data_IF_704653116078
#
_entry.id   IF_704653116078
#
_cell.length_a   1.000
_cell.length_b   1.000
_cell.length_c   1.000
_cell.angle_alpha   90.00
_cell.angle_beta   90.00
_cell.angle_gamma   90.00
#
_symmetry.space_group_name_H-M   'P 1'
#
loop_
_entity.id
_entity.type
_entity.pdbx_description
1 polymer ?
#
# COMPACT_ATOMS: atom_id res chain seq x y z
N UNK A 1 13.60 -7.30 -28.23
CA UNK A 1 12.88 -6.51 -26.65
C UNK A 1 11.57 -6.34 -26.19
N UNK A 2 11.05 -7.43 -25.41
CA UNK A 2 9.69 -6.84 -25.18
C UNK A 2 9.44 -5.68 -24.18
N UNK A 3 8.74 -4.66 -23.97
CA UNK A 3 8.70 -3.64 -23.21
C UNK A 3 8.55 -3.96 -21.91
N UNK A 4 8.63 -3.51 -20.94
CA UNK A 4 8.48 -3.29 -19.56
C UNK A 4 7.24 -3.57 -19.21
N UNK A 5 7.25 -5.11 -18.83
CA UNK A 5 7.03 -5.88 -18.04
C UNK A 5 7.20 -5.41 -16.48
N UNK A 6 6.15 -4.24 -16.48
CA UNK A 6 5.65 -3.96 -14.60
C UNK A 6 5.76 -5.09 -14.30
N UNK A 7 6.17 -5.96 -13.71
CA UNK A 7 6.26 -7.49 -13.08
C UNK A 7 5.73 -7.01 -11.75
N UNK A 8 4.42 -6.43 -11.51
CA UNK A 8 3.45 -6.89 -10.23
C UNK A 8 4.61 -8.45 -9.40
N UNK A 9 5.18 -8.34 -8.17
CA UNK A 9 6.41 -8.93 -8.29
C UNK A 9 4.71 -10.26 -8.07
N UNK A 10 5.67 -11.38 -8.22
CA UNK A 10 4.65 -12.63 -8.44
C UNK A 10 4.37 -13.35 -6.90
N UNK A 11 4.51 -12.25 -6.06
CA UNK A 11 4.11 -13.15 -4.43
C UNK A 11 2.76 -13.64 -4.20
N UNK A 12 1.93 -13.70 -5.21
CA UNK A 12 0.70 -14.27 -5.65
C UNK A 12 1.06 -15.59 -6.51
N UNK A 13 2.07 -15.72 -7.07
CA UNK A 13 2.05 -17.26 -7.83
C UNK A 13 1.10 -17.22 -9.54
N UNK A 14 0.64 -16.08 -9.66
CA UNK A 14 -0.16 -15.41 -11.15
C UNK A 14 -1.49 -14.99 -10.56
N UNK A 15 -1.91 -15.43 -9.26
CA UNK A 15 -3.51 -14.70 -9.22
C UNK A 15 -3.89 -13.74 -8.77
N UNK A 16 -4.69 -13.18 -9.76
CA UNK A 16 -4.80 -11.88 -8.75
C UNK A 16 -6.13 -11.89 -7.78
N UNK A 17 -5.20 -11.16 -6.81
CA UNK A 17 -5.94 -10.67 -5.52
C UNK A 17 -7.19 -9.60 -6.38
N UNK A 18 -8.69 -10.45 -5.47
CA UNK A 18 -9.79 -9.61 -6.26
C UNK A 18 -9.49 -8.21 -4.83
N UNK A 19 -9.20 -8.20 -3.41
CA UNK A 19 -8.92 -7.32 -2.51
C UNK A 19 -7.90 -6.33 -3.20
N UNK A 20 -6.85 -6.53 -3.14
CA UNK A 20 -5.86 -5.57 -4.23
C UNK A 20 -7.16 -4.53 -5.42
N UNK A 21 -7.73 -5.68 -6.52
CA UNK A 21 -8.18 -4.99 -7.44
C UNK A 21 -9.61 -4.08 -6.68
N UNK A 22 -10.03 -4.07 -5.89
CA UNK A 22 -11.29 -3.65 -4.78
C UNK A 22 -10.49 -2.17 -4.65
N UNK A 23 -9.48 -2.33 -3.81
CA UNK A 23 -8.47 -1.20 -3.51
C UNK A 23 -8.63 -0.65 -4.48
N UNK A 24 -7.70 -0.50 -5.65
CA UNK A 24 -7.30 0.23 -6.70
C UNK A 24 -8.40 0.92 -7.51
N UNK A 25 -9.78 0.16 -6.99
CA UNK A 25 -11.08 1.16 -7.93
C UNK A 25 -11.54 1.94 -6.76
N UNK A 26 -11.03 1.36 -5.64
CA UNK A 26 -12.03 2.03 -4.48
C UNK A 26 -11.11 3.87 -4.26
N UNK A 27 -9.53 3.26 -4.32
CA UNK A 27 -8.77 4.18 -4.05
C UNK A 27 -8.35 4.59 -5.30
N UNK A 28 -8.10 5.93 -6.05
CA UNK A 28 -8.02 6.44 -7.32
C UNK A 28 -5.88 7.15 -6.99
N UNK A 29 -5.67 6.57 -5.90
CA UNK A 29 -4.34 7.20 -5.11
C UNK A 29 -3.32 6.22 -5.38
N UNK A 30 -3.91 5.00 -4.96
CA UNK A 30 -2.88 3.27 -5.62
C UNK A 30 -3.72 2.93 -7.05
N UNK A 31 -2.73 2.39 -7.84
CA UNK A 31 -3.14 1.68 -8.91
C UNK A 31 -2.58 0.52 -8.39
N UNK A 32 -3.66 -0.89 -9.03
CA UNK A 32 -2.99 -2.34 -8.57
C UNK A 32 -1.90 -2.88 -8.07
N UNK A 33 -1.13 -2.38 -9.22
CA UNK A 33 -0.08 -2.31 -9.19
C UNK A 33 0.83 -2.37 -8.47
N UNK A 34 0.63 -1.12 -7.89
CA UNK A 34 1.11 -0.73 -6.41
C UNK A 34 0.67 -1.47 -5.03
N UNK A 35 -0.43 -1.58 -4.92
CA UNK A 35 -1.17 -2.22 -3.90
C UNK A 35 -0.13 -3.60 -4.06
N UNK A 36 -0.32 -4.20 -5.29
CA UNK A 36 0.82 -5.31 -5.44
C UNK A 36 1.77 -5.36 -4.80
N UNK A 37 2.71 -4.19 -5.41
CA UNK A 37 4.02 -4.20 -4.54
C UNK A 37 4.33 -3.97 -3.38
N UNK A 38 3.23 -3.29 -2.17
CA UNK A 38 3.00 -3.31 -0.91
C UNK A 38 3.00 -4.55 -0.48
N UNK A 39 1.93 -5.30 -1.01
CA UNK A 39 1.69 -6.87 -0.70
C UNK A 39 2.73 -7.93 -0.49
N UNK A 40 3.54 -7.63 -1.78
CA UNK A 40 4.28 -8.07 -2.07
C UNK A 40 5.94 -8.08 -1.11
N UNK A 41 5.65 -6.70 -0.67
CA UNK A 41 6.86 -6.52 0.32
C UNK A 41 6.59 -7.01 1.65
N UNK A 42 5.19 -6.98 2.09
CA UNK A 42 5.19 -8.10 3.31
C UNK A 42 3.94 -6.90 3.66
N UNK A 43 3.08 -6.35 3.10
CA UNK A 43 2.06 -5.65 3.95
C UNK A 43 0.94 -6.07 4.16
N UNK A 44 0.14 -6.20 4.84
CA UNK A 44 -1.34 -6.35 4.70
C UNK A 44 -2.31 -5.86 4.09
N UNK A 45 -3.20 -6.27 3.04
CA UNK A 45 -4.24 -5.37 2.35
C UNK A 45 -5.14 -4.87 3.53
N UNK A 46 -5.41 -5.07 4.69
CA UNK A 46 -5.77 -4.43 5.34
C UNK A 46 -4.76 -2.94 6.06
N UNK A 47 -3.56 -3.08 5.76
CA UNK A 47 -2.65 -2.21 6.53
C UNK A 47 -2.66 -1.10 5.49
N UNK A 48 -2.51 -1.51 3.88
CA UNK A 48 -2.74 -0.98 2.68
C UNK A 48 -3.92 0.01 2.61
N UNK A 49 -4.88 -0.48 3.38
CA UNK A 49 -6.37 0.22 3.35
C UNK A 49 -6.21 1.35 4.20
N UNK A 50 -5.42 1.36 5.24
CA UNK A 50 -5.27 2.11 6.70
C UNK A 50 -4.04 3.45 5.77
N UNK A 51 -3.21 2.87 4.92
CA UNK A 51 -2.14 3.79 4.71
C UNK A 51 -3.84 4.51 3.85
N UNK A 52 -3.54 3.86 2.86
CA UNK A 52 -4.53 4.87 1.85
C UNK A 52 -5.90 5.92 2.58
N UNK A 53 -6.73 5.31 3.35
CA UNK A 53 -7.53 5.92 4.48
C UNK A 53 -6.53 7.73 5.02
N UNK A 54 -5.38 6.97 5.60
CA UNK A 54 -4.97 7.83 5.74
C UNK A 54 -3.91 9.14 5.19
N UNK A 55 -3.90 8.78 3.85
CA UNK A 55 -3.10 9.98 3.03
C UNK A 55 -4.64 10.22 2.67
N UNK A 56 -5.34 9.93 2.64
CA UNK A 56 -6.92 10.69 2.59
C UNK A 56 -6.76 12.26 3.34
N UNK A 57 -6.74 11.87 4.55
CA UNK A 57 -6.51 12.69 5.41
C UNK A 57 -5.45 13.45 6.01
N UNK A 58 -4.15 12.91 5.52
CA UNK A 58 -2.99 13.41 5.52
C UNK A 58 -2.12 14.26 4.08
N UNK A 59 -0.93 14.82 4.62
CA UNK A 59 -0.31 14.79 3.51
C UNK A 59 0.49 13.62 2.90
N UNK A 60 0.68 12.57 3.73
CA UNK A 60 1.73 11.64 3.44
C UNK A 60 1.32 10.48 2.69
N UNK A 61 2.02 9.73 1.73
CA UNK A 61 1.53 8.64 1.51
C UNK A 61 1.54 7.49 1.54
N UNK A 62 0.86 6.63 1.12
CA UNK A 62 0.16 5.26 1.77
C UNK A 62 1.77 4.51 1.61
N UNK A 63 2.58 4.52 0.57
CA UNK A 63 4.08 3.95 -0.04
C UNK A 63 5.36 4.17 1.41
N UNK A 64 5.01 5.75 1.59
CA UNK A 64 5.39 6.25 2.86
C UNK A 64 4.90 5.23 4.35
N UNK A 65 4.04 5.24 4.48
CA UNK A 65 3.44 5.13 5.98
C UNK A 65 3.61 3.01 6.00
N UNK A 66 3.75 2.29 4.59
CA UNK A 66 3.87 1.42 4.48
C UNK A 66 5.06 0.79 4.54
N UNK A 67 6.20 1.57 4.09
CA UNK A 67 7.62 1.59 4.68
C UNK A 67 7.69 1.38 5.75
N UNK A 68 7.38 2.47 6.47
CA UNK A 68 7.35 2.67 8.36
C UNK A 68 7.15 1.64 8.78
N UNK A 69 5.78 0.63 8.66
CA UNK A 69 5.43 -0.45 9.48
C UNK A 69 6.21 -1.42 8.66
N UNK A 70 6.83 -1.75 7.81
CA UNK A 70 7.98 -2.65 7.18
C UNK A 70 9.30 -2.56 8.01
N UNK A 71 9.43 -1.34 8.25
CA UNK A 71 10.98 -0.96 9.32
C UNK A 71 10.58 -1.23 10.81
N UNK A 72 8.82 -1.47 10.91
CA UNK A 72 9.03 -1.97 12.41
C UNK A 72 7.83 -0.84 13.32
N UNK A 73 7.60 0.30 12.74
CA UNK A 73 6.48 1.39 13.31
C UNK A 73 5.56 0.69 13.20
N UNK A 74 5.03 0.99 14.73
CA UNK A 74 3.38 0.88 14.86
C UNK A 74 2.54 2.11 14.03
N UNK A 75 0.99 1.71 13.49
CA UNK A 75 0.07 2.14 13.24
C UNK A 75 0.00 3.91 14.05
N UNK A 76 0.31 3.72 14.93
CA UNK A 76 0.22 5.22 16.21
C UNK A 76 0.90 6.07 16.18
N UNK A 77 1.97 5.30 15.93
CA UNK A 77 3.69 5.89 15.85
C UNK A 77 3.90 6.82 14.67
N UNK A 78 3.04 5.84 13.65
CA UNK A 78 3.13 6.95 12.04
C UNK A 78 2.26 7.64 11.91
N UNK A 79 1.02 7.43 12.51
CA UNK A 79 -0.67 8.68 13.01
C UNK A 79 0.20 9.71 13.30
N UNK A 80 0.98 9.38 14.36
CA UNK A 80 1.29 10.70 15.23
C UNK A 80 2.44 11.60 14.46
N UNK A 81 3.46 10.64 13.64
CA UNK A 81 4.46 11.03 13.07
C UNK A 81 3.66 11.92 11.56
N UNK A 82 2.63 11.41 11.08
CA UNK A 82 1.47 12.39 9.78
C UNK A 82 1.15 13.47 9.96
N UNK A 83 0.84 13.52 11.91
CA UNK A 83 -0.41 14.57 12.17
C UNK A 83 -1.62 14.31 12.26
N UNK A 84 -2.26 13.09 12.37
CA UNK A 84 -3.31 12.11 12.23
C UNK A 84 -3.83 12.28 13.58
N UNK A 85 -3.44 11.99 14.94
CA UNK A 85 -3.22 11.71 15.98
C UNK A 85 -2.42 12.51 17.24
N UNK A 86 -2.69 12.85 18.05
CA UNK A 86 -1.48 14.23 19.24
C UNK A 86 -1.67 13.12 19.99
#
# INVERSE_FOLDING_TARGET
MPPAETAAPNCLGGEISPIGQSIAKDYEAASYDQVMIWFCNGAEFEDILVALETEAQTDTSADEMLQMLADGFSWEEIWQFVGLTD
#
